data_IF_072309117811
#
_entry.id   IF_072309117811
#
_cell.length_a   1.000
_cell.length_b   1.000
_cell.length_c   1.000
_cell.angle_alpha   90.00
_cell.angle_beta   90.00
_cell.angle_gamma   90.00
#
_symmetry.space_group_name_H-M   'P 1'
#
loop_
_entity.id
_entity.type
_entity.pdbx_description
1 polymer ?
#
# COMPACT_ATOMS: atom_id res chain seq x y z
N UNK A 1 -32.30 -14.38 45.05
CA UNK A 1 -31.06 -13.68 45.57
C UNK A 1 -30.01 -14.48 46.08
N UNK A 2 -28.88 -13.93 45.04
CA UNK A 2 -27.94 -14.40 44.81
C UNK A 2 -26.62 -13.37 44.46
N UNK A 3 -26.19 -12.86 45.63
CA UNK A 3 -25.46 -11.58 45.28
C UNK A 3 -24.32 -12.00 44.12
N UNK A 4 -24.07 -11.48 43.56
CA UNK A 4 -22.42 -11.28 42.55
C UNK A 4 -21.86 -10.24 43.36
N UNK A 5 -20.99 -11.23 43.53
CA UNK A 5 -19.28 -9.91 44.81
C UNK A 5 -18.46 -10.27 43.37
N UNK A 6 -18.12 -8.90 42.73
CA UNK A 6 -16.95 -9.01 42.05
C UNK A 6 -15.86 -9.32 41.98
N UNK A 7 -15.27 -10.54 41.58
CA UNK A 7 -14.12 -11.37 42.38
C UNK A 7 -12.96 -10.28 41.28
N UNK A 8 -12.76 -9.13 42.16
CA UNK A 8 -11.25 -8.42 41.74
C UNK A 8 -10.17 -8.97 42.62
N UNK A 9 -9.52 -9.65 42.80
CA UNK A 9 -8.39 -10.61 43.52
C UNK A 9 -7.43 -9.75 42.98
N UNK A 10 -7.05 -8.89 43.83
CA UNK A 10 -5.72 -8.43 43.32
C UNK A 10 -4.62 -9.08 43.92
N UNK A 11 -3.93 -9.54 42.96
CA UNK A 11 -2.56 -9.99 43.05
C UNK A 11 -1.49 -9.29 43.09
N UNK A 12 -1.52 -9.15 44.30
CA UNK A 12 -0.13 -8.28 44.54
C UNK A 12 1.46 -9.48 44.76
N UNK A 13 1.99 -9.76 43.89
CA UNK A 13 3.40 -10.24 43.96
C UNK A 13 4.48 -9.23 44.23
N UNK A 14 5.15 -9.96 45.27
CA UNK A 14 6.08 -9.38 46.65
C UNK A 14 7.02 -10.17 45.89
N UNK A 15 7.37 -11.13 44.99
CA UNK A 15 8.67 -11.93 44.92
C UNK A 15 9.63 -11.20 44.40
N UNK A 16 9.41 -10.02 44.03
CA UNK A 16 10.91 -9.08 43.91
C UNK A 16 10.75 -8.08 44.55
N UNK A 17 12.36 -7.99 45.60
CA UNK A 17 12.62 -6.94 45.99
C UNK A 17 12.55 -5.38 45.81
N UNK A 18 12.38 -5.55 44.19
CA UNK A 18 12.56 -3.61 43.71
C UNK A 18 10.79 -3.22 43.13
N UNK A 19 9.98 -4.19 43.21
CA UNK A 19 8.94 -3.70 42.91
C UNK A 19 7.79 -4.86 42.99
N UNK A 20 6.12 -4.50 43.14
CA UNK A 20 4.83 -4.56 42.84
C UNK A 20 4.02 -4.74 41.97
N UNK A 21 3.39 -5.22 41.36
CA UNK A 21 2.13 -5.14 40.92
C UNK A 21 0.74 -5.07 41.18
N UNK A 22 0.13 -4.32 40.65
CA UNK A 22 -1.25 -4.82 40.89
C UNK A 22 -1.86 -4.99 39.22
N UNK A 23 -2.77 -5.93 38.97
CA UNK A 23 -3.53 -5.92 37.96
C UNK A 23 -4.59 -5.20 37.78
N UNK A 24 -4.45 -4.05 37.20
CA UNK A 24 -6.03 -3.11 36.99
C UNK A 24 -7.35 -3.11 36.07
N UNK A 25 -6.98 -3.85 34.93
CA UNK A 25 -7.79 -4.97 33.54
C UNK A 25 -7.16 -5.87 33.22
N UNK A 26 -7.85 -6.69 32.59
CA UNK A 26 -7.49 -7.84 31.30
C UNK A 26 -8.89 -8.30 30.69
N UNK A 27 -9.02 -7.10 29.50
CA UNK A 27 -10.01 -7.18 28.98
C UNK A 27 -9.43 -8.04 27.34
N UNK A 28 -9.72 -9.24 27.26
CA UNK A 28 -9.39 -9.96 25.68
C UNK A 28 -7.76 -9.36 25.50
N UNK A 29 -7.31 -8.96 25.06
CA UNK A 29 -5.98 -8.50 24.39
C UNK A 29 -5.21 -7.47 25.11
N UNK A 30 -6.14 -6.88 25.70
CA UNK A 30 -5.91 -5.19 26.46
C UNK A 30 -5.15 -5.87 28.08
N UNK A 31 -4.07 -5.56 28.44
CA UNK A 31 -3.49 -5.69 29.78
C UNK A 31 -3.17 -4.48 30.43
N UNK A 32 -3.51 -4.27 31.22
CA UNK A 32 -3.54 -2.74 32.44
C UNK A 32 -3.47 -3.05 33.75
N UNK A 33 -1.74 -2.84 34.23
CA UNK A 33 -1.05 -3.29 35.41
C UNK A 33 -0.65 -1.87 36.22
N UNK A 34 -0.94 -1.63 36.91
CA UNK A 34 -0.01 -0.62 38.53
C UNK A 34 0.67 -1.37 38.84
N UNK A 35 2.05 -0.60 38.55
CA UNK A 35 3.57 -0.86 39.07
C UNK A 35 4.04 0.09 40.11
N UNK A 36 4.24 0.16 41.35
CA UNK A 36 4.78 0.41 42.10
C UNK A 36 6.31 0.06 42.28
N UNK A 37 6.94 1.08 42.45
CA UNK A 37 8.74 0.76 43.04
C UNK A 37 9.01 1.76 43.49
N UNK A 38 10.27 0.66 44.47
CA UNK A 38 9.77 1.55 46.64
C UNK A 38 10.73 2.68 45.79
N UNK A 39 10.87 3.89 46.59
CA UNK A 39 11.48 4.99 46.94
C UNK A 39 13.00 4.62 46.81
N UNK A 40 13.24 3.60 47.86
CA UNK A 40 14.79 3.44 48.48
C UNK A 40 15.75 2.64 47.17
N UNK A 41 14.66 2.07 46.43
CA UNK A 41 15.33 1.60 44.73
C UNK A 41 16.12 2.57 44.30
N UNK A 42 15.30 3.82 44.02
CA UNK A 42 15.35 4.96 43.01
C UNK A 42 16.34 5.83 43.85
N UNK A 43 16.43 5.80 44.75
CA UNK A 43 17.35 6.74 45.45
C UNK A 43 18.89 5.89 45.76
N UNK A 44 19.08 4.74 45.46
CA UNK A 44 20.28 4.00 45.62
C UNK A 44 20.32 4.09 44.02
N UNK A 45 19.79 3.64 43.18
CA UNK A 45 20.19 3.88 41.45
C UNK A 45 20.89 5.12 41.35
N UNK A 46 20.09 6.23 41.69
CA UNK A 46 20.34 7.31 42.05
C UNK A 46 21.50 8.12 42.01
N UNK A 47 21.83 7.57 43.48
CA UNK A 47 23.32 7.58 44.19
C UNK A 47 24.25 7.12 43.81
N UNK A 48 24.07 5.53 43.07
CA UNK A 48 24.92 5.09 42.14
C UNK A 48 25.21 5.98 40.99
N UNK A 49 24.37 6.24 40.16
CA UNK A 49 24.72 7.05 38.69
C UNK A 49 25.60 8.13 38.84
N UNK A 50 25.42 8.77 40.23
CA UNK A 50 25.36 10.24 40.12
C UNK A 50 27.01 9.96 41.17
N UNK A 51 27.72 9.42 41.86
CA UNK A 51 28.71 8.85 42.01
C UNK A 51 29.43 8.05 40.79
N UNK A 52 29.05 7.70 39.73
CA UNK A 52 29.53 7.69 38.31
C UNK A 52 30.20 9.24 37.57
N UNK A 53 28.94 9.91 37.92
CA UNK A 53 29.33 11.15 36.97
C UNK A 53 30.46 12.13 38.01
N UNK A 54 30.14 11.75 38.84
CA UNK A 54 31.28 12.60 40.16
C UNK A 54 32.49 11.98 39.40
N UNK A 55 32.94 11.05 38.56
CA UNK A 55 34.14 10.62 39.22
C UNK A 55 35.34 11.08 37.62
N UNK A 56 33.99 11.79 36.78
CA UNK A 56 34.46 12.13 35.63
C UNK A 56 33.56 13.42 35.07
N UNK A 57 32.70 14.18 36.11
CA UNK A 57 32.43 15.73 35.46
C UNK A 57 33.57 16.30 35.89
N UNK A 58 32.85 17.52 34.18
CA UNK A 58 34.10 18.76 34.21
C UNK A 58 33.20 19.89 34.28
N UNK A 59 33.16 20.56 35.54
CA UNK A 59 32.19 21.58 35.93
C UNK A 59 33.11 22.80 35.90
N UNK A 60 33.16 23.99 35.50
CA UNK A 60 33.62 25.38 35.57
C UNK A 60 34.30 25.83 36.75
N UNK A 61 35.74 25.76 37.08
CA UNK A 61 36.12 25.83 37.64
C UNK A 61 37.22 24.96 38.60
N UNK A 62 36.92 23.57 38.26
CA UNK A 62 37.17 22.27 38.76
C UNK A 62 37.83 21.42 37.90
N UNK A 63 38.36 20.42 38.53
CA UNK A 63 39.63 19.36 37.65
C UNK A 63 38.68 18.53 37.25
N UNK A 64 38.51 17.58 36.19
CA UNK A 64 37.94 16.48 36.28
C UNK A 64 37.99 15.52 37.21
N UNK A 65 37.23 15.11 37.46
CA UNK A 65 37.10 14.34 38.77
C UNK A 65 37.29 14.60 40.83
N UNK A 66 37.55 16.04 40.63
CA UNK A 66 37.14 16.35 41.93
C UNK A 66 36.46 17.86 42.33
N UNK A 67 35.32 17.39 41.55
CA UNK A 67 33.96 18.10 41.97
C UNK A 67 33.49 17.76 42.80
N UNK A 68 32.99 18.91 43.96
CA UNK A 68 32.70 18.51 45.06
C UNK A 68 30.97 18.06 44.56
N UNK A 69 31.02 16.89 45.18
CA UNK A 69 29.26 16.01 44.95
C UNK A 69 28.35 16.91 44.88
N UNK A 70 28.17 17.60 46.19
CA UNK A 70 26.89 18.59 46.26
C UNK A 70 27.06 19.14 45.00
N UNK A 71 28.19 19.35 44.47
CA UNK A 71 27.76 20.13 43.26
C UNK A 71 27.02 19.70 41.68
N UNK A 72 27.73 18.20 41.84
CA UNK A 72 27.61 17.42 41.21
C UNK A 72 25.76 17.14 41.33
N UNK A 73 25.20 17.02 42.18
CA UNK A 73 23.89 16.42 42.67
C UNK A 73 23.26 17.59 42.30
N UNK A 74 23.26 19.13 42.12
CA UNK A 74 22.99 19.90 41.89
C UNK A 74 22.73 20.26 41.01
N UNK A 75 23.68 19.92 39.90
CA UNK A 75 23.81 19.94 38.72
C UNK A 75 23.22 18.49 37.82
N UNK A 76 23.22 17.86 38.06
CA UNK A 76 22.86 16.16 37.28
C UNK A 76 21.47 15.41 38.37
N UNK A 77 21.00 16.05 39.05
CA UNK A 77 20.00 15.29 39.84
C UNK A 77 18.88 15.31 38.37
N UNK A 78 18.36 15.98 38.16
CA UNK A 78 16.75 15.89 37.28
C UNK A 78 17.37 15.13 35.78
N UNK A 79 18.59 15.45 35.11
CA UNK A 79 19.08 14.49 34.20
C UNK A 79 19.34 12.52 35.19
N UNK A 80 19.50 12.44 35.81
CA UNK A 80 19.91 11.36 36.80
C UNK A 80 19.02 10.62 37.00
N UNK A 81 17.87 11.73 37.46
CA UNK A 81 16.41 10.99 38.06
C UNK A 81 15.93 10.51 36.61
N UNK A 82 15.45 11.10 35.63
CA UNK A 82 14.90 10.68 34.28
C UNK A 82 15.38 9.80 33.53
N UNK A 83 16.53 9.60 33.70
CA UNK A 83 17.70 7.98 33.02
C UNK A 83 17.31 6.84 34.07
N UNK A 84 17.51 7.08 35.65
CA UNK A 84 16.97 6.47 36.58
C UNK A 84 15.41 5.54 36.32
N UNK A 85 14.84 6.68 36.25
CA UNK A 85 13.02 6.64 35.78
C UNK A 85 12.64 5.41 34.73
N UNK A 86 13.33 6.03 33.37
CA UNK A 86 13.29 5.27 31.65
C UNK A 86 14.12 3.87 32.49
N UNK A 87 15.02 4.06 32.81
CA UNK A 87 15.73 2.26 33.02
C UNK A 87 14.68 1.43 34.07
N UNK A 88 14.03 1.80 34.68
CA UNK A 88 13.34 0.96 36.00
C UNK A 88 12.20 1.33 35.17
N UNK A 89 11.61 2.00 34.65
CA UNK A 89 10.29 1.48 33.87
C UNK A 89 10.86 0.22 33.23
N UNK A 90 12.13 0.63 31.88
CA UNK A 90 11.92 -0.79 31.05
C UNK A 90 12.28 -2.11 31.69
N UNK A 91 13.09 -1.85 32.60
CA UNK A 91 13.16 -2.89 33.26
C UNK A 91 12.37 -4.07 33.94
N UNK A 92 11.19 -2.98 34.75
CA UNK A 92 10.44 -3.65 35.52
C UNK A 92 9.42 -3.82 34.38
N UNK A 93 8.97 -3.41 33.24
CA UNK A 93 7.63 -3.66 32.65
C UNK A 93 8.17 -5.10 31.66
N UNK A 94 9.65 -4.71 31.49
CA UNK A 94 10.33 -6.54 30.44
C UNK A 94 10.10 -7.48 31.70
N UNK A 95 10.10 -7.53 32.76
CA UNK A 95 10.18 -8.42 33.71
C UNK A 95 8.85 -8.69 34.38
N UNK A 96 8.23 -8.26 34.41
CA UNK A 96 6.33 -8.33 34.63
C UNK A 96 6.34 -9.19 32.89
N UNK A 97 6.40 -8.70 32.17
CA UNK A 97 5.89 -9.00 30.48
C UNK A 97 6.48 -10.56 30.96
N UNK A 98 7.40 -10.98 31.30
CA UNK A 98 8.28 -12.26 31.37
C UNK A 98 7.37 -13.24 31.87
N UNK A 99 7.39 -12.44 33.38
CA UNK A 99 6.32 -13.46 34.74
C UNK A 99 5.14 -13.29 34.24
N UNK A 100 4.40 -12.54 33.45
CA UNK A 100 3.09 -12.97 33.03
C UNK A 100 3.27 -13.92 31.37
N UNK A 101 4.07 -14.32 31.30
CA UNK A 101 4.37 -15.05 30.30
C UNK A 101 3.53 -14.34 28.93
N UNK A 102 3.39 -12.93 28.36
CA UNK A 102 2.72 -12.16 27.73
C UNK A 102 4.11 -11.99 26.70
N UNK A 103 3.48 -11.93 25.29
CA UNK A 103 4.22 -11.21 24.47
C UNK A 103 3.60 -10.66 23.63
N UNK A 104 4.35 -8.85 23.21
CA UNK A 104 3.58 -7.90 23.00
C UNK A 104 3.75 -7.68 21.33
N UNK A 105 3.93 -6.69 20.68
CA UNK A 105 4.22 -6.71 19.18
C UNK A 105 4.18 -5.30 19.24
N UNK A 106 3.71 -4.43 20.21
CA UNK A 106 3.67 -2.91 20.60
C UNK A 106 4.42 -2.72 21.73
N UNK A 107 5.51 -1.49 21.86
CA UNK A 107 6.49 -0.89 22.78
C UNK A 107 4.71 -0.62 24.01
N UNK A 108 4.76 -1.36 24.96
CA UNK A 108 3.79 -0.90 26.42
C UNK A 108 3.68 0.77 26.38
N UNK A 109 2.17 1.06 26.07
CA UNK A 109 2.43 2.29 27.04
C UNK A 109 2.39 2.72 28.51
N UNK A 110 3.16 3.70 28.62
CA UNK A 110 3.50 3.88 30.47
C UNK A 110 3.14 5.36 30.38
N UNK A 111 2.20 5.34 31.50
CA UNK A 111 1.60 6.57 32.07
C UNK A 111 1.97 6.65 33.66
N UNK A 112 2.94 7.64 33.87
CA UNK A 112 3.05 8.11 35.46
C UNK A 112 2.28 8.37 36.21
N UNK A 113 2.08 8.01 36.93
CA UNK A 113 1.25 8.64 38.44
C UNK A 113 1.73 9.22 39.28
N UNK A 114 2.56 8.76 40.21
CA UNK A 114 3.76 9.24 41.05
C UNK A 114 4.81 9.58 40.77
N UNK A 115 5.62 10.21 40.52
CA UNK A 115 7.15 10.49 40.88
C UNK A 115 7.54 10.20 42.41
N UNK A 116 8.66 9.76 43.30
CA UNK A 116 9.37 9.74 44.24
C UNK A 116 9.63 12.16 44.04
N UNK A 117 9.04 11.70 45.67
CA UNK A 117 9.82 13.69 45.92
C UNK A 117 11.09 13.38 46.82
N UNK A 118 11.97 13.78 46.06
CA UNK A 118 13.53 13.27 46.60
C UNK A 118 14.30 14.71 47.22
N UNK A 119 13.24 15.66 47.32
CA UNK A 119 13.66 16.90 48.62
C UNK A 119 12.87 16.47 50.14
N UNK A 120 12.03 15.89 50.01
CA UNK A 120 11.36 15.71 51.28
C UNK A 120 12.06 14.30 51.97
N UNK A 121 12.04 14.88 53.48
CA UNK A 121 13.24 13.77 53.73
C UNK A 121 12.21 12.69 54.81
N UNK A 122 10.92 12.82 55.63
CA UNK A 122 9.85 11.76 55.68
C UNK A 122 8.62 11.19 54.49
N UNK A 123 8.17 11.79 53.66
CA UNK A 123 7.23 11.30 52.95
C UNK A 123 7.70 11.35 51.05
N UNK A 124 8.54 10.77 50.99
CA UNK A 124 8.90 10.54 49.65
C UNK A 124 8.00 10.13 49.08
N UNK A 125 7.44 9.02 49.03
CA UNK A 125 6.14 8.39 48.14
C UNK A 125 7.18 7.83 47.40
N UNK A 126 6.50 6.39 46.88
CA UNK A 126 6.66 5.72 45.77
C UNK A 126 6.40 5.81 44.28
N UNK A 127 7.61 5.46 43.73
CA UNK A 127 7.70 5.47 42.23
C UNK A 127 6.46 4.92 41.48
N UNK A 128 4.92 5.40 41.32
CA UNK A 128 3.98 4.78 40.44
C UNK A 128 3.83 5.42 38.93
N UNK A 129 3.57 3.76 38.24
CA UNK A 129 3.58 4.30 37.29
C UNK A 129 2.31 3.10 36.91
N UNK A 130 0.98 3.71 35.49
CA UNK A 130 0.52 2.74 34.77
C UNK A 130 1.21 1.84 33.59
N UNK A 131 0.93 0.62 33.07
CA UNK A 131 1.65 -0.10 31.74
C UNK A 131 0.32 -0.51 31.26
N UNK A 132 -0.13 -0.26 30.20
CA UNK A 132 -0.95 -0.91 29.12
C UNK A 132 0.00 -1.09 28.08
N UNK A 133 -0.72 -2.29 27.54
CA UNK A 133 -0.18 -2.94 26.26
C UNK A 133 -0.98 -4.39 25.82
N UNK A 134 -1.10 -4.21 24.49
CA UNK A 134 -1.52 -5.70 23.97
C UNK A 134 -1.23 -6.92 23.78
N UNK A 135 -1.78 -7.74 24.26
CA UNK A 135 -0.92 -9.21 23.91
C UNK A 135 -1.11 -9.97 22.27
N UNK A 136 -0.46 -10.79 21.92
CA UNK A 136 -0.52 -11.75 20.86
C UNK A 136 -1.91 -12.22 21.27
N UNK A 137 -2.37 -12.40 20.36
CA UNK A 137 -3.86 -13.21 20.02
C UNK A 137 -3.48 -14.47 19.47
N UNK A 138 -3.64 -15.55 20.27
CA UNK A 138 -4.14 -17.06 19.70
C UNK A 138 -4.74 -17.58 18.36
N UNK A 139 -3.54 -17.00 17.60
CA UNK A 139 -4.04 -17.51 16.19
C UNK A 139 -4.26 -18.91 16.25
N UNK A 140 -5.39 -19.41 15.59
CA UNK A 140 -5.73 -20.36 15.01
C UNK A 140 -4.88 -21.09 13.77
N UNK A 141 -4.44 -22.44 13.70
CA UNK A 141 -4.17 -23.14 12.54
C UNK A 141 -4.68 -23.23 11.22
N UNK A 142 -4.54 -22.99 10.27
CA UNK A 142 -5.09 -23.19 9.09
C UNK A 142 -5.67 -24.97 8.55
N UNK A 143 -6.47 -25.27 8.75
CA UNK A 143 -7.02 -26.82 8.21
C UNK A 143 -7.01 -26.53 6.85
N UNK A 144 -6.06 -27.27 5.98
CA UNK A 144 -6.08 -27.43 4.63
C UNK A 144 -7.55 -28.33 3.91
N UNK A 145 -7.62 -29.50 5.36
CA UNK A 145 -8.41 -30.35 4.79
C UNK A 145 -9.87 -29.61 4.61
N UNK A 146 -10.15 -28.87 5.40
CA UNK A 146 -11.52 -27.95 5.43
C UNK A 146 -11.50 -26.86 4.18
N UNK A 147 -11.04 -26.59 3.52
CA UNK A 147 -10.74 -25.66 2.40
C UNK A 147 -11.16 -26.27 1.13
N UNK A 148 -12.46 -25.81 0.65
CA UNK A 148 -12.61 -26.37 -0.87
C UNK A 148 -12.86 -25.02 -1.86
N UNK A 149 -11.91 -24.74 -3.03
CA UNK A 149 -12.02 -23.68 -3.69
C UNK A 149 -12.47 -24.10 -5.24
N UNK A 150 -12.87 -22.73 -6.14
CA UNK A 150 -13.74 -23.36 -7.40
C UNK A 150 -12.59 -22.87 -7.76
N UNK A 151 -12.31 -23.58 -8.47
CA UNK A 151 -11.25 -23.47 -10.11
C UNK A 151 -11.83 -23.04 -11.41
N UNK A 152 -11.81 -22.02 -11.50
CA UNK A 152 -12.44 -21.40 -12.68
C UNK A 152 -11.09 -22.21 -13.80
N UNK A 153 -12.04 -22.91 -15.05
CA UNK A 153 -11.63 -23.13 -16.32
C UNK A 153 -12.19 -22.61 -17.03
N UNK A 154 -11.69 -22.07 -18.37
CA UNK A 154 -12.61 -21.23 -19.36
C UNK A 154 -12.81 -21.67 -20.71
N UNK A 155 -13.40 -21.95 -21.31
CA UNK A 155 -13.79 -22.47 -22.62
C UNK A 155 -13.77 -21.14 -23.67
N UNK A 156 -12.77 -21.16 -23.98
CA UNK A 156 -12.37 -20.23 -25.49
C UNK A 156 -13.12 -20.47 -26.48
N UNK A 157 -14.32 -19.95 -27.03
CA UNK A 157 -15.20 -20.18 -28.17
C UNK A 157 -14.66 -19.13 -29.46
N UNK A 158 -15.24 -19.76 -30.62
CA UNK A 158 -14.34 -18.79 -32.44
C UNK A 158 -14.65 -17.25 -31.87
N UNK A 159 -16.45 -17.13 -31.36
CA UNK A 159 -16.78 -16.18 -30.88
C UNK A 159 -16.20 -15.13 -30.46
N UNK A 160 -15.56 -15.62 -29.12
CA UNK A 160 -14.44 -14.68 -28.53
C UNK A 160 -13.46 -14.15 -29.38
N UNK A 161 -13.14 -14.89 -30.01
CA UNK A 161 -12.18 -14.88 -30.75
C UNK A 161 -11.88 -13.74 -32.14
N UNK A 162 -13.07 -13.62 -32.18
CA UNK A 162 -13.80 -12.98 -34.01
C UNK A 162 -13.73 -11.23 -33.00
N UNK A 163 -14.58 -11.48 -31.86
CA UNK A 163 -14.86 -10.20 -30.88
C UNK A 163 -13.67 -9.48 -30.85
N UNK A 164 -12.32 -10.20 -30.16
CA UNK A 164 -11.27 -9.85 -29.96
C UNK A 164 -10.57 -9.37 -30.95
N UNK A 165 -10.82 -9.84 -32.21
CA UNK A 165 -10.03 -9.41 -33.56
C UNK A 165 -10.62 -8.56 -34.10
N UNK A 166 -11.97 -8.25 -34.39
CA UNK A 166 -13.11 -7.04 -34.38
C UNK A 166 -12.81 -5.44 -33.64
N UNK A 167 -12.21 -5.82 -32.36
CA UNK A 167 -11.81 -5.18 -31.95
C UNK A 167 -10.35 -4.33 -32.07
N UNK A 168 -9.43 -4.81 -33.04
CA UNK A 168 -8.12 -4.41 -33.10
C UNK A 168 -8.47 -4.18 -34.11
N UNK A 169 -8.81 -4.61 -35.20
CA UNK A 169 -9.99 -3.52 -36.67
C UNK A 169 -10.04 -2.68 -36.67
N UNK A 170 -11.02 -2.07 -34.97
CA UNK A 170 -11.44 -1.06 -35.27
C UNK A 170 -10.29 0.01 -34.68
N UNK A 171 -9.60 -0.79 -33.66
CA UNK A 171 -8.65 0.25 -33.20
C UNK A 171 -7.16 0.73 -33.77
N UNK A 172 -7.07 -0.41 -35.16
CA UNK A 172 -6.01 -0.18 -36.18
C UNK A 172 -7.16 -0.32 -37.74
N UNK A 173 -7.84 0.38 -38.15
CA UNK A 173 -8.18 0.56 -39.53
C UNK A 173 -7.39 0.71 -40.35
N UNK A 174 -7.74 0.61 -41.61
CA UNK A 174 -7.84 0.22 -43.13
C UNK A 174 -7.75 2.30 -43.35
N UNK A 175 -6.37 3.12 -43.09
CA UNK A 175 -6.38 4.50 -43.51
C UNK A 175 -5.90 4.37 -44.92
N UNK A 176 -6.80 5.37 -45.72
CA UNK A 176 -6.75 5.84 -46.72
C UNK A 176 -6.70 6.83 -47.09
N UNK A 177 -5.50 7.69 -47.91
CA UNK A 177 -5.81 9.06 -48.32
C UNK A 177 -6.78 9.28 -49.28
N UNK A 178 -7.01 10.26 -49.42
CA UNK A 178 -8.78 11.05 -49.85
C UNK A 178 -7.80 11.80 -50.37
N UNK A 179 -8.05 11.26 -52.16
CA UNK A 179 -7.53 12.07 -53.37
C UNK A 179 -8.22 13.33 -54.09
N UNK A 180 -9.61 13.58 -53.51
CA UNK A 180 -10.72 14.26 -54.48
C UNK A 180 -10.50 15.43 -53.05
N UNK A 181 -9.98 16.60 -53.58
CA UNK A 181 -9.84 17.71 -53.24
C UNK A 181 -10.65 18.75 -52.68
N UNK A 182 -12.06 18.04 -52.63
CA UNK A 182 -12.61 18.85 -52.33
C UNK A 182 -13.55 17.99 -50.80
N UNK A 183 -13.28 16.71 -50.98
CA UNK A 183 -13.47 16.35 -49.38
C UNK A 183 -12.98 17.03 -47.70
N UNK A 184 -14.35 16.93 -47.28
CA UNK A 184 -14.13 17.87 -46.11
C UNK A 184 -13.65 16.69 -44.40
N UNK A 185 -12.99 17.08 -44.09
CA UNK A 185 -12.67 16.28 -42.86
C UNK A 185 -13.58 16.09 -41.99
N UNK A 186 -13.85 15.07 -41.25
CA UNK A 186 -14.97 14.72 -40.34
C UNK A 186 -15.06 13.55 -39.30
N UNK A 187 -15.61 13.20 -38.12
CA UNK A 187 -14.86 13.08 -37.32
C UNK A 187 -14.98 11.35 -37.35
N UNK A 188 -14.19 11.21 -36.84
CA UNK A 188 -13.50 9.82 -37.39
C UNK A 188 -12.08 9.85 -37.77
N UNK A 189 -12.12 10.87 -38.94
CA UNK A 189 -10.38 11.09 -40.17
C UNK A 189 -9.36 11.27 -39.45
N UNK A 190 -8.30 10.55 -39.77
CA UNK A 190 -7.27 10.61 -39.60
C UNK A 190 -6.54 12.19 -40.41
N UNK A 191 -6.12 12.97 -39.40
CA UNK A 191 -5.20 14.02 -40.49
C UNK A 191 -3.85 14.07 -40.25
N UNK A 192 -2.82 14.38 -41.03
CA UNK A 192 -1.59 14.65 -40.81
C UNK A 192 -1.66 16.74 -41.26
N UNK A 193 -1.32 17.12 -40.42
CA UNK A 193 -1.06 18.50 -40.33
C UNK A 193 -0.01 18.95 -39.94
N UNK A 194 0.50 20.63 -40.19
CA UNK A 194 1.33 21.22 -39.84
C UNK A 194 0.37 22.24 -38.86
N UNK A 195 1.20 22.62 -37.56
CA UNK A 195 0.87 23.70 -36.69
C UNK A 195 1.70 24.28 -36.12
N UNK A 196 1.29 25.98 -35.72
CA UNK A 196 2.15 26.27 -35.06
C UNK A 196 0.94 26.84 -33.59
N UNK A 197 1.65 26.99 -32.80
CA UNK A 197 0.38 27.78 -31.59
C UNK A 197 1.16 28.56 -30.69
N UNK A 198 0.79 30.07 -30.61
CA UNK A 198 1.57 31.00 -30.40
C UNK A 198 0.84 31.61 -29.14
N UNK A 199 1.23 31.82 -27.77
CA UNK A 199 0.48 32.77 -26.41
C UNK A 199 1.12 34.16 -26.91
N UNK A 200 0.27 35.02 -26.78
CA UNK A 200 0.91 35.91 -26.64
C UNK A 200 1.92 36.68 -27.81
N UNK A 201 1.61 36.00 -28.88
CA UNK A 201 2.29 35.98 -29.95
C UNK A 201 3.50 35.11 -30.08
N UNK A 202 4.21 34.48 -28.72
CA UNK A 202 5.10 34.23 -28.63
C UNK A 202 5.11 32.71 -28.88
N UNK A 203 5.71 31.92 -29.76
CA UNK A 203 5.67 30.49 -29.76
C UNK A 203 6.32 29.75 -28.41
N UNK A 204 5.40 28.71 -28.20
CA UNK A 204 5.76 28.10 -26.71
C UNK A 204 6.35 26.66 -26.98
N UNK A 205 6.98 25.89 -25.99
CA UNK A 205 7.62 24.51 -26.22
C UNK A 205 6.20 23.71 -26.45
N UNK A 206 6.71 22.85 -27.40
CA UNK A 206 6.08 22.24 -28.21
C UNK A 206 4.60 22.41 -29.00
N UNK A 207 4.77 23.63 -29.06
CA UNK A 207 3.84 24.55 -29.33
C UNK A 207 3.80 24.60 -31.58
N UNK A 208 4.41 23.73 -32.18
CA UNK A 208 4.64 23.48 -32.99
C UNK A 208 5.25 21.79 -33.38
N UNK A 209 4.63 22.12 -34.92
CA UNK A 209 4.99 20.43 -35.37
C UNK A 209 4.43 20.30 -36.75
N UNK A 210 5.32 19.50 -37.72
CA UNK A 210 5.28 19.37 -38.64
C UNK A 210 4.51 17.79 -39.02
N UNK A 211 4.32 17.38 -39.81
CA UNK A 211 3.35 16.15 -40.32
C UNK A 211 2.52 15.13 -38.64
N UNK A 212 1.79 16.06 -38.37
CA UNK A 212 1.66 15.65 -37.02
C UNK A 212 0.06 14.88 -37.68
N UNK A 213 0.40 13.95 -36.43
CA UNK A 213 -1.05 13.31 -37.12
C UNK A 213 -2.29 13.24 -35.75
N UNK A 214 -3.44 13.65 -36.20
CA UNK A 214 -4.57 14.04 -35.39
C UNK A 214 -5.47 13.06 -35.93
N UNK A 215 -6.05 12.11 -34.64
CA UNK A 215 -7.37 11.83 -35.19
C UNK A 215 -8.84 12.34 -34.83
N UNK A 216 -9.31 12.49 -35.58
CA UNK A 216 -10.88 13.56 -34.89
C UNK A 216 -11.46 12.59 -34.01
N UNK A 217 -11.94 13.52 -33.10
CA UNK A 217 -12.84 12.93 -32.29
C UNK A 217 -12.22 11.86 -30.99
N UNK A 218 -10.82 12.17 -31.00
CA UNK A 218 -9.94 11.10 -30.02
C UNK A 218 -9.95 11.80 -28.98
N UNK A 219 -10.12 12.95 -28.52
CA UNK A 219 -9.97 14.30 -27.54
C UNK A 219 -8.97 14.06 -26.90
N UNK A 220 -8.26 13.52 -27.76
CA UNK A 220 -6.31 13.81 -26.93
C UNK A 220 -5.85 15.09 -27.41
N UNK A 221 -6.20 16.10 -28.09
CA UNK A 221 -5.97 17.76 -27.79
C UNK A 221 -6.70 18.35 -26.38
N UNK A 222 -6.19 19.80 -26.68
CA UNK A 222 -7.35 20.38 -25.72
C UNK A 222 -8.51 20.74 -26.35
N UNK A 223 -9.22 21.25 -25.51
CA UNK A 223 -11.04 21.27 -26.09
C UNK A 223 -11.18 21.85 -26.69
N UNK A 224 -11.94 21.79 -28.12
CA UNK A 224 -12.11 22.20 -29.17
C UNK A 224 -10.90 22.22 -30.09
N UNK A 225 -10.16 21.67 -30.28
CA UNK A 225 -8.81 21.77 -30.95
C UNK A 225 -9.32 20.85 -32.46
N UNK A 226 -9.64 19.60 -31.90
CA UNK A 226 -10.15 19.07 -32.98
C UNK A 226 -11.19 19.26 -33.98
N UNK A 227 -12.53 20.06 -33.11
CA UNK A 227 -13.77 20.72 -33.54
C UNK A 227 -13.35 21.83 -34.82
N UNK A 228 -12.14 22.46 -34.29
CA UNK A 228 -11.61 23.22 -35.82
C UNK A 228 -11.06 22.65 -36.81
N UNK A 229 -10.83 21.81 -36.75
CA UNK A 229 -10.07 20.81 -37.80
C UNK A 229 -11.25 20.45 -38.79
N UNK A 230 -12.81 20.44 -38.03
CA UNK A 230 -13.64 19.41 -38.57
C UNK A 230 -14.26 20.67 -39.97
N UNK A 231 -14.50 19.62 -41.24
CA UNK A 231 -14.92 20.84 -42.20
C UNK A 231 -13.56 21.23 -43.06
N UNK A 232 -12.51 21.07 -42.45
CA UNK A 232 -11.44 21.62 -43.34
C UNK A 232 -10.67 20.60 -44.87
N UNK A 233 -10.17 20.91 -45.60
CA UNK A 233 -10.07 20.18 -46.93
C UNK A 233 -8.15 19.88 -46.93
N UNK A 234 -8.16 19.44 -47.31
CA UNK A 234 -6.29 19.00 -47.69
C UNK A 234 -5.95 19.94 -48.03
N UNK A 235 -4.80 20.80 -47.97
CA UNK A 235 -3.62 22.01 -48.61
C UNK A 235 -4.45 23.28 -48.10
N UNK A 236 -6.07 23.30 -47.10
CA UNK A 236 -6.19 24.33 -46.43
C UNK A 236 -5.41 24.64 -44.89
N UNK A 237 -5.39 26.05 -44.64
CA UNK A 237 -4.79 26.44 -43.48
C UNK A 237 -5.67 27.41 -42.86
N UNK A 238 -6.24 26.93 -41.13
CA UNK A 238 -7.13 28.19 -40.37
C UNK A 238 -6.20 28.10 -39.32
N UNK A 239 -6.52 29.59 -39.10
CA UNK A 239 -5.79 30.52 -37.49
C UNK A 239 -7.33 30.44 -36.58
N UNK A 240 -7.11 29.90 -35.59
CA UNK A 240 -8.13 29.92 -34.96
C UNK A 240 -7.40 30.21 -33.30
N UNK A 241 -8.50 30.47 -32.18
CA UNK A 241 -7.80 30.91 -31.02
C UNK A 241 -8.76 30.23 -29.93
N UNK A 242 -7.84 29.50 -29.02
CA UNK A 242 -8.14 28.22 -27.91
C UNK A 242 -7.94 28.99 -26.39
N UNK A 243 -8.86 28.53 -25.65
CA UNK A 243 -8.00 28.51 -24.12
C UNK A 243 -7.22 27.40 -23.11
N UNK A 244 -6.19 27.59 -22.92
CA UNK A 244 -5.98 26.28 -22.33
C UNK A 244 -6.86 26.13 -21.14
N UNK A 245 -6.81 24.39 -20.52
CA UNK A 245 -7.58 24.05 -19.34
C UNK A 245 -7.05 25.03 -17.83
N UNK A 246 -7.30 25.63 -16.79
CA UNK A 246 -6.75 25.90 -15.74
C UNK A 246 -6.35 24.83 -15.14
N UNK A 247 -6.39 23.81 -14.95
CA UNK A 247 -5.69 22.51 -14.25
C UNK A 247 -4.27 21.53 -15.06
N UNK A 248 -4.23 22.88 -16.35
CA UNK A 248 -3.06 22.14 -17.92
C UNK A 248 -1.69 21.88 -16.60
N UNK A 249 -1.05 20.52 -17.41
CA UNK A 249 -0.19 20.00 -16.88
C UNK A 249 1.63 21.15 -17.08
N UNK A 250 1.13 21.96 -18.05
CA UNK A 250 2.29 23.57 -18.09
C UNK A 250 1.23 24.50 -17.73
N UNK A 251 2.09 24.59 -16.14
CA UNK A 251 1.62 25.73 -15.39
C UNK A 251 1.28 26.76 -16.04
N UNK A 252 2.73 27.05 -16.75
CA UNK A 252 2.57 28.67 -17.79
C UNK A 252 1.43 28.78 -18.76
N UNK A 253 1.36 27.82 -19.50
CA UNK A 253 0.09 27.80 -20.76
C UNK A 253 -1.31 27.60 -19.80
N UNK A 254 -1.37 27.08 -18.43
CA UNK A 254 -2.88 26.89 -17.79
C UNK A 254 -3.80 28.14 -17.73
N UNK A 255 -4.59 27.98 -18.07
CA UNK A 255 -5.54 29.29 -17.88
C UNK A 255 -5.25 30.14 -19.42
N UNK A 256 -4.69 29.74 -20.14
CA UNK A 256 -3.63 31.41 -21.31
C UNK A 256 -4.35 30.94 -22.59
N UNK A 257 -5.03 31.91 -23.25
CA UNK A 257 -5.51 31.83 -24.58
C UNK A 257 -4.00 31.98 -25.61
N UNK A 258 -4.39 30.75 -26.60
CA UNK A 258 -2.78 30.52 -27.36
C UNK A 258 -4.03 30.52 -28.75
N UNK A 259 -3.45 31.66 -30.15
CA UNK A 259 -3.60 31.40 -31.30
C UNK A 259 -3.02 30.25 -31.86
N UNK A 260 -3.63 28.85 -32.49
CA UNK A 260 -3.19 28.09 -33.76
C UNK A 260 -3.41 28.54 -34.97
N UNK A 261 -2.07 28.28 -35.82
CA UNK A 261 -2.07 28.11 -37.29
C UNK A 261 -1.83 26.62 -37.62
N UNK A 262 -3.43 26.03 -38.25
CA UNK A 262 -3.04 24.75 -38.51
C UNK A 262 -3.12 24.76 -40.09
N UNK A 263 -2.32 24.33 -40.90
CA UNK A 263 -2.36 23.33 -42.34
C UNK A 263 -2.74 22.30 -42.36
N UNK A 264 -3.63 21.64 -43.18
CA UNK A 264 -4.13 20.48 -43.66
C UNK A 264 -3.12 19.53 -44.25
N UNK A 265 -2.14 18.83 -44.66
CA UNK A 265 -1.46 17.92 -45.63
C UNK A 265 -1.74 17.02 -45.99
N UNK A 266 -2.56 16.29 -45.36
CA UNK A 266 -3.54 15.00 -45.87
C UNK A 266 -4.56 14.73 -45.08
N UNK A 267 -5.23 14.03 -45.66
CA UNK A 267 -6.49 13.70 -45.05
C UNK A 267 -6.47 12.09 -45.21
N UNK A 268 -6.95 10.92 -44.34
CA UNK A 268 -6.65 9.51 -44.31
C UNK A 268 -8.17 9.26 -43.75
N UNK A 269 -8.65 8.76 -44.48
CA UNK A 269 -10.57 8.09 -43.71
C UNK A 269 -10.06 6.60 -43.97
N UNK A 270 -10.82 5.90 -42.86
CA UNK A 270 -11.32 4.28 -42.78
C UNK A 270 -11.82 3.81 -43.85
N UNK A 271 -11.20 3.02 -45.05
CA UNK A 271 -11.25 2.37 -45.91
C UNK A 271 -11.86 0.89 -45.68
N UNK A 272 -11.98 0.26 -46.45
CA UNK A 272 -12.39 -1.50 -46.80
C UNK A 272 -11.21 -2.08 -45.63
N UNK A 273 -11.70 -3.08 -44.82
CA UNK A 273 -10.72 -3.17 -43.69
C UNK A 273 -9.49 -4.53 -44.69
N UNK A 274 -10.09 -4.80 -45.77
CA UNK A 274 -9.20 -5.68 -46.80
C UNK A 274 -9.92 -6.95 -46.49
N UNK A 275 -8.63 -8.45 -46.94
CA UNK A 275 -8.91 -9.59 -46.54
C UNK A 275 -8.26 -9.66 -45.40
N UNK A 276 -8.64 -10.88 -44.41
CA UNK A 276 -8.38 -10.79 -43.00
C UNK A 276 -6.45 -11.01 -42.93
N UNK A 277 -6.12 -11.45 -44.16
CA UNK A 277 -4.51 -11.57 -43.67
C UNK A 277 -3.84 -10.62 -44.27
N UNK A 278 -4.78 -8.94 -44.87
CA UNK A 278 -4.15 -8.07 -44.83
C UNK A 278 -4.41 -7.01 -43.64
N UNK A 279 -5.47 -7.31 -42.93
CA UNK A 279 -5.63 -6.94 -41.46
C UNK A 279 -3.99 -7.20 -40.69
N UNK A 280 -4.07 -8.95 -40.60
CA UNK A 280 -3.41 -9.15 -40.21
C UNK A 280 -1.49 -8.66 -40.04
N UNK A 281 -1.05 -8.55 -41.35
CA UNK A 281 0.00 -7.80 -41.89
C UNK A 281 0.11 -6.68 -41.67
N UNK A 282 -0.95 -5.84 -41.72
CA UNK A 282 -1.30 -4.20 -41.36
C UNK A 282 -0.47 -3.99 -39.38
N UNK A 283 -0.97 -5.27 -38.80
CA UNK A 283 -0.83 -5.14 -37.52
C UNK A 283 0.46 -5.85 -36.90
N UNK A 284 1.34 -6.61 -37.93
CA UNK A 284 2.66 -7.05 -38.11
C UNK A 284 2.53 -8.62 -37.62
N UNK A 285 1.68 -9.08 -38.16
CA UNK A 285 1.60 -10.66 -38.55
C UNK A 285 1.64 -11.07 -39.79
N UNK A 286 2.45 -12.68 -39.65
CA UNK A 286 2.69 -13.19 -41.27
C UNK A 286 1.14 -13.23 -42.08
N UNK A 287 0.27 -13.94 -41.11
CA UNK A 287 -1.28 -14.47 -41.80
C UNK A 287 -1.94 -14.15 -40.91
N UNK A 288 -3.06 -14.66 -41.19
CA UNK A 288 -4.30 -14.33 -40.36
C UNK A 288 -4.46 -15.32 -39.49
N UNK A 289 -3.70 -16.81 -39.61
CA UNK A 289 -3.62 -17.97 -38.76
C UNK A 289 -2.92 -17.76 -37.80
N UNK A 290 -1.44 -16.60 -37.70
CA UNK A 290 -0.79 -16.42 -36.88
C UNK A 290 -1.66 -15.43 -35.78
N UNK A 291 -2.30 -14.20 -36.65
CA UNK A 291 -3.17 -13.75 -35.23
C UNK A 291 -4.28 -13.94 -34.78
N UNK A 292 -5.14 -15.17 -35.16
CA UNK A 292 -5.63 -16.73 -34.44
C UNK A 292 -5.10 -16.69 -33.34
N UNK A 293 -3.88 -17.07 -33.94
CA UNK A 293 -3.21 -18.51 -32.67
C UNK A 293 -2.66 -16.94 -31.14
N UNK A 294 -2.10 -15.89 -31.68
CA UNK A 294 -1.84 -14.60 -30.78
C UNK A 294 -3.44 -14.61 -30.05
N UNK A 295 -4.19 -13.93 -31.03
CA UNK A 295 -5.79 -13.93 -30.27
C UNK A 295 -5.75 -14.97 -28.93
N UNK A 296 -6.00 -16.04 -29.24
CA UNK A 296 -6.26 -17.17 -28.35
C UNK A 296 -5.22 -17.05 -27.03
N UNK A 297 -4.17 -17.01 -27.35
CA UNK A 297 -2.70 -16.82 -26.49
C UNK A 297 -3.11 -15.94 -25.11
N UNK A 298 -3.59 -14.53 -25.84
CA UNK A 298 -3.84 -13.35 -24.84
C UNK A 298 -5.59 -13.55 -24.40
N UNK A 299 -6.32 -14.15 -25.00
CA UNK A 299 -7.32 -14.24 -24.06
C UNK A 299 -7.43 -15.42 -23.12
N UNK A 300 -6.31 -15.96 -23.46
CA UNK A 300 -6.36 -17.11 -22.49
C UNK A 300 -5.55 -16.99 -21.45
N UNK A 301 -4.53 -16.14 -21.13
CA UNK A 301 -3.79 -15.89 -20.48
C UNK A 301 -5.12 -14.37 -19.58
N UNK A 302 -5.24 -13.64 -19.67
CA UNK A 302 -6.62 -12.60 -20.07
C UNK A 302 -7.49 -13.40 -18.54
N UNK A 303 -7.80 -14.57 -19.46
CA UNK A 303 -8.31 -15.37 -18.45
C UNK A 303 -8.08 -16.54 -17.30
N UNK A 304 -6.72 -16.33 -17.76
CA UNK A 304 -5.82 -17.26 -15.95
C UNK A 304 -5.61 -16.27 -14.99
N UNK A 305 -5.00 -14.93 -15.56
CA UNK A 305 -5.27 -13.87 -14.49
C UNK A 305 -6.21 -13.15 -13.84
N UNK A 306 -7.35 -13.35 -14.53
CA UNK A 306 -8.37 -12.84 -13.74
C UNK A 306 -9.52 -14.25 -13.35
N UNK A 307 -9.17 -15.51 -13.30
CA UNK A 307 -9.41 -17.21 -12.84
C UNK A 307 -9.03 -17.62 -11.38
N UNK A 308 -6.90 -17.18 -11.46
CA UNK A 308 -6.36 -16.51 -10.28
C UNK A 308 -6.71 -15.67 -9.13
N UNK A 309 -7.02 -14.41 -9.80
CA UNK A 309 -7.59 -13.57 -8.80
C UNK A 309 -9.21 -13.83 -7.96
N UNK A 310 -10.08 -14.93 -8.84
CA UNK A 310 -11.05 -14.92 -8.34
C UNK A 310 -10.95 -16.36 -7.55
N UNK A 311 -10.02 -16.98 -7.56
CA UNK A 311 -9.60 -18.16 -6.69
C UNK A 311 -9.18 -17.35 -5.18
N UNK A 312 -7.81 -16.72 -4.92
CA UNK A 312 -7.39 -15.83 -4.21
C UNK A 312 -8.78 -14.90 -3.82
N UNK A 313 -9.86 -14.16 -3.66
CA UNK A 313 -10.31 -14.08 -2.95
C UNK A 313 -10.99 -15.07 -2.22
N UNK A 314 -11.45 -16.19 -3.17
CA UNK A 314 -12.55 -17.18 -2.59
C UNK A 314 -11.60 -17.80 -1.13
N UNK A 315 -10.23 -17.67 -1.69
CA UNK A 315 -9.21 -17.94 -0.51
C UNK A 315 -9.61 -17.37 0.43
N UNK A 316 -10.00 -15.94 0.66
CA UNK A 316 -9.27 -15.15 1.34
C UNK A 316 -10.98 -15.02 2.43
N UNK A 317 -11.88 -14.95 1.47
CA UNK A 317 -13.01 -15.05 2.00
C UNK A 317 -13.37 -16.52 2.49
N UNK A 318 -13.08 -17.19 2.39
CA UNK A 318 -13.11 -19.03 3.05
C UNK A 318 -12.86 -18.51 4.46
N UNK A 319 -11.35 -17.86 4.63
CA UNK A 319 -10.68 -17.55 5.46
C UNK A 319 -11.20 -16.92 6.51
N UNK A 320 -11.47 -15.90 5.70
CA UNK A 320 -12.21 -14.88 6.97
C UNK A 320 -13.62 -15.24 7.76
N UNK A 321 -14.31 -16.20 6.81
CA UNK A 321 -15.41 -16.55 7.58
C UNK A 321 -14.80 -17.76 8.35
N UNK A 322 -14.09 -18.49 8.04
CA UNK A 322 -13.70 -20.11 8.87
C UNK A 322 -13.25 -19.40 10.22
N UNK A 323 -12.63 -18.72 10.16
CA UNK A 323 -11.62 -18.12 11.48
C UNK A 323 -11.93 -16.91 12.44
N UNK A 324 -12.21 -17.01 13.73
CA UNK A 324 -12.34 -16.01 14.32
C UNK A 324 -11.58 -16.10 15.45
N UNK A 325 -10.89 -15.20 15.70
CA UNK A 325 -10.20 -14.84 17.00
C UNK A 325 -9.56 -13.09 17.40
N UNK A 326 -9.60 -12.98 18.81
CA UNK A 326 -9.36 -11.58 18.82
C UNK A 326 -8.76 -10.54 18.58
N UNK A 327 -8.61 -9.60 17.34
CA UNK A 327 -7.20 -8.86 16.67
C UNK A 327 -6.79 -7.90 17.40
N UNK A 328 -5.94 -7.56 17.75
CA UNK A 328 -4.68 -6.01 18.49
C UNK A 328 -5.49 -5.36 17.85
N UNK A 329 -6.26 -4.35 18.89
CA UNK A 329 -7.37 -3.37 18.69
C UNK A 329 -6.20 -1.90 17.96
N UNK A 330 -4.60 -2.20 18.50
CA UNK A 330 -3.87 -0.97 17.92
C UNK A 330 -3.12 -1.34 16.23
N UNK A 331 -3.14 -2.64 15.95
CA UNK A 331 -3.10 -3.09 14.60
C UNK A 331 -4.04 -2.45 13.37
N UNK A 332 -5.53 -3.23 13.93
CA UNK A 332 -6.38 -2.76 13.12
C UNK A 332 -6.49 -1.47 13.04
N UNK A 333 -6.39 -0.82 14.05
CA UNK A 333 -6.59 1.05 13.61
C UNK A 333 -5.33 1.44 12.78
N UNK A 334 -3.79 1.02 13.03
CA UNK A 334 -3.06 1.51 11.91
C UNK A 334 -3.57 1.02 10.33
N UNK A 335 -4.01 -0.14 10.44
CA UNK A 335 -4.08 -0.82 9.10
C UNK A 335 -5.54 -0.07 8.41
N UNK A 336 -6.43 0.61 9.21
CA UNK A 336 -7.86 1.27 9.47
C UNK A 336 -6.92 2.69 8.39
N UNK A 337 -5.98 3.26 9.19
CA UNK A 337 -6.22 4.50 8.37
C UNK A 337 -5.33 4.44 7.05
N UNK A 338 -4.68 2.76 7.01
CA UNK A 338 -3.84 2.95 5.72
C UNK A 338 -5.16 2.77 4.71
N UNK A 339 -6.03 1.66 5.32
CA UNK A 339 -7.19 1.57 4.14
C UNK A 339 -7.87 3.02 3.63
N UNK A 340 -8.25 3.67 4.82
CA UNK A 340 -9.12 5.11 4.42
C UNK A 340 -8.14 5.76 2.91
N UNK A 341 -6.76 5.85 3.38
CA UNK A 341 -5.91 6.51 2.14
C UNK A 341 -6.11 5.89 0.64
N UNK A 342 -6.24 4.34 0.85
CA UNK A 342 -6.20 3.74 -0.51
C UNK A 342 -7.50 3.63 -0.98
N UNK A 343 -8.76 3.75 -0.24
CA UNK A 343 -10.09 3.92 -0.71
C UNK A 343 -10.26 5.22 -1.16
N UNK A 344 -9.80 6.52 -0.31
CA UNK A 344 -10.36 7.92 -0.40
C UNK A 344 -11.44 7.57 0.26
N UNK A 345 -12.50 6.84 1.26
CA UNK A 345 -13.49 6.69 1.40
C UNK A 345 -12.81 6.33 2.93
N UNK A 346 -14.09 6.56 3.92
CA UNK A 346 -14.30 5.66 5.45
C UNK A 346 -15.39 4.92 5.65
N UNK A 347 -15.84 4.41 4.91
CA UNK A 347 -16.81 3.27 4.98
C UNK A 347 -16.45 2.39 4.54
N UNK A 348 -16.66 1.57 5.42
CA UNK A 348 -16.12 -0.28 5.54
C UNK A 348 -14.43 0.07 5.95
N UNK A 349 -14.02 0.49 5.71
CA UNK A 349 -12.44 1.05 5.98
C UNK A 349 -11.99 0.10 7.58
N UNK A 350 -13.07 0.19 8.96
CA UNK A 350 -13.18 -0.80 9.67
C UNK A 350 -12.96 -2.65 9.51
N UNK A 351 -13.87 -2.39 9.28
CA UNK A 351 -14.13 -4.33 9.00
C UNK A 351 -12.98 -4.61 7.53
N UNK A 352 -12.65 -3.40 6.71
CA UNK A 352 -11.77 -4.06 5.37
C UNK A 352 -10.20 -4.12 6.50
N UNK A 353 -10.27 -3.34 7.66
CA UNK A 353 -8.94 -3.80 7.95
C UNK A 353 -8.68 -4.79 9.02
N UNK A 354 -10.06 -5.03 9.52
CA UNK A 354 -9.94 -6.14 10.47
C UNK A 354 -9.45 -7.71 9.66
N UNK A 355 -10.08 -7.64 8.92
CA UNK A 355 -10.02 -8.62 7.24
C UNK A 355 -8.78 -8.97 7.66
N UNK A 356 -8.07 -7.67 6.98
CA UNK A 356 -6.62 -7.58 6.18
C UNK A 356 -5.86 -8.07 7.67
N UNK A 357 -5.60 -7.71 8.69
CA UNK A 357 -5.17 -8.24 9.93
C UNK A 357 -5.13 -9.52 10.19
N UNK A 358 -6.23 -10.07 10.59
CA UNK A 358 -6.82 -11.47 10.85
C UNK A 358 -6.15 -12.24 9.92
N UNK A 359 -6.15 -12.03 8.27
CA UNK A 359 -5.85 -12.51 7.48
C UNK A 359 -4.07 -12.90 6.84
N UNK A 360 -3.55 -11.72 6.97
CA UNK A 360 -2.14 -11.41 7.63
C UNK A 360 -1.30 -12.18 8.96
N UNK A 361 -2.08 -12.27 10.04
CA UNK A 361 -1.85 -12.95 11.29
C UNK A 361 -2.07 -14.61 10.92
N UNK A 362 -3.02 -15.26 10.34
CA UNK A 362 -2.90 -16.47 9.61
C UNK A 362 -2.13 -16.71 9.00
N UNK A 363 -1.73 -15.92 8.00
CA UNK A 363 -0.34 -16.68 6.56
C UNK A 363 0.90 -16.68 7.85
N UNK A 364 1.00 -15.70 8.63
CA UNK A 364 1.88 -15.39 9.45
C UNK A 364 2.61 -16.58 9.86
N UNK A 365 1.53 -17.37 10.69
CA UNK A 365 1.08 -18.15 11.44
C UNK A 365 1.52 -19.77 10.77
N UNK A 366 0.86 -19.86 9.88
CA UNK A 366 0.63 -20.74 8.48
C UNK A 366 2.09 -20.99 8.09
N UNK A 367 2.76 -19.77 8.10
CA UNK A 367 4.17 -19.80 7.40
C UNK A 367 5.34 -20.21 7.92
N UNK A 368 5.08 -20.07 9.51
CA UNK A 368 6.10 -20.42 10.79
C UNK A 368 5.88 -22.22 10.68
N UNK A 369 4.73 -22.62 10.74
CA UNK A 369 4.19 -23.84 10.86
C UNK A 369 4.84 -25.18 9.65
N UNK A 370 4.75 -24.58 8.41
CA UNK A 370 4.71 -24.80 7.16
C UNK A 370 6.57 -24.60 6.74
N UNK A 371 7.12 -23.58 7.64
CA UNK A 371 8.56 -23.26 7.51
C UNK A 371 8.63 -22.63 6.03
N UNK A 372 7.75 -22.17 5.50
CA UNK A 372 7.50 -21.06 4.40
C UNK A 372 8.59 -19.89 4.55
N UNK A 373 9.82 -19.77 3.82
CA UNK A 373 10.41 -18.32 3.99
C UNK A 373 10.82 -17.85 2.31
N UNK A 374 10.64 -16.27 2.75
CA UNK A 374 10.87 -15.84 1.58
C UNK A 374 12.13 -15.99 0.89
N UNK A 375 12.37 -16.19 -0.55
CA UNK A 375 13.57 -15.91 -1.05
C UNK A 375 13.32 -13.99 -2.24
N UNK A 376 14.83 -13.78 -2.23
CA UNK A 376 14.69 -12.55 -2.91
C UNK A 376 14.40 -12.26 -4.15
N UNK A 377 13.85 -13.35 -4.44
CA UNK A 377 12.97 -13.53 -6.05
C UNK A 377 11.58 -12.96 -5.60
N UNK A 378 11.12 -13.61 -4.69
CA UNK A 378 9.75 -13.04 -3.95
C UNK A 378 9.40 -11.52 -3.95
N UNK A 379 10.61 -10.99 -2.93
CA UNK A 379 10.49 -9.80 -2.59
C UNK A 379 11.10 -9.18 -4.36
N UNK A 380 11.73 -9.44 -4.61
CA UNK A 380 11.95 -9.05 -6.35
C UNK A 380 10.84 -8.73 -7.28
N UNK A 381 9.85 -9.80 -7.70
CA UNK A 381 8.47 -10.17 -8.12
C UNK A 381 8.03 -8.87 -7.94
N UNK A 382 7.20 -9.07 -6.52
CA UNK A 382 6.21 -7.89 -5.94
C UNK A 382 6.95 -6.41 -6.23
N UNK A 383 8.10 -5.92 -6.14
CA UNK A 383 8.60 -4.86 -6.42
C UNK A 383 8.32 -4.40 -7.86
N UNK A 384 8.82 -5.78 -8.90
CA UNK A 384 8.23 -5.49 -10.44
C UNK A 384 6.92 -5.48 -10.43
N UNK A 385 5.69 -5.86 -10.16
CA UNK A 385 4.75 -6.05 -10.59
C UNK A 385 3.82 -4.73 -9.85
N UNK A 386 4.09 -4.52 -8.46
CA UNK A 386 3.13 -3.69 -7.63
C UNK A 386 3.84 -2.10 -8.01
N UNK A 387 5.25 -1.69 -8.28
CA UNK A 387 5.72 -0.51 -8.17
C UNK A 387 6.75 -0.18 -8.97
N UNK A 388 6.90 -0.60 -10.11
CA UNK A 388 7.59 -0.51 -11.18
C UNK A 388 6.65 -0.02 -12.18
N UNK A 389 6.72 1.13 -12.95
CA UNK A 389 5.92 1.58 -13.86
C UNK A 389 6.77 2.63 -14.89
N UNK A 390 6.22 2.96 -15.73
CA UNK A 390 6.60 3.94 -16.51
C UNK A 390 7.53 5.11 -16.38
N UNK A 391 6.90 5.70 -15.25
CA UNK A 391 7.22 6.75 -14.15
C UNK A 391 8.42 6.74 -13.39
N UNK A 392 8.08 5.58 -12.70
CA UNK A 392 8.72 4.51 -11.24
C UNK A 392 9.76 4.03 -11.78
N UNK A 393 11.08 4.07 -12.26
CA UNK A 393 11.57 2.62 -12.84
C UNK A 393 12.59 1.99 -11.53
N UNK A 394 12.59 1.09 -11.83
CA UNK A 394 12.92 -0.40 -10.35
C UNK A 394 14.29 0.51 -9.97
N UNK A 395 15.14 0.92 -10.81
CA UNK A 395 16.56 1.61 -9.37
C UNK A 395 15.93 2.76 -8.49
N UNK A 396 14.73 3.53 -8.50
CA UNK A 396 14.31 4.26 -7.97
C UNK A 396 13.40 3.48 -6.90
N UNK A 397 13.01 2.34 -7.17
CA UNK A 397 11.97 1.57 -6.29
C UNK A 397 12.87 0.81 -5.09
N UNK A 398 14.25 0.13 -5.90
CA UNK A 398 15.43 -0.78 -4.75
C UNK A 398 16.09 0.03 -4.04
N UNK A 399 16.08 1.83 -4.58
CA UNK A 399 16.85 2.35 -3.36
C UNK A 399 15.55 2.80 -2.66
N UNK A 400 14.72 2.98 -2.40
CA UNK A 400 14.12 3.42 -1.60
C UNK A 400 13.09 2.20 -0.75
N UNK A 401 13.20 0.54 -1.48
CA UNK A 401 13.11 -0.20 -0.26
C UNK A 401 14.54 -0.70 0.32
N UNK A 402 15.72 -0.09 -0.01
CA UNK A 402 16.92 0.01 0.64
C UNK A 402 16.87 0.96 1.85
N UNK A 403 16.50 1.68 1.60
CA UNK A 403 17.21 2.95 2.91
C UNK A 403 15.33 2.86 3.94
N UNK A 404 14.54 2.32 3.18
CA UNK A 404 12.95 2.61 4.02
C UNK A 404 12.52 1.19 4.99
N UNK A 405 12.99 1.20 6.12
CA UNK A 405 12.48 -0.14 6.67
C UNK A 405 11.07 -0.27 7.03
N UNK A 406 10.11 0.42 7.06
CA UNK A 406 9.04 0.11 7.04
C UNK A 406 7.90 0.04 5.57
N UNK A 407 8.47 0.52 4.33
CA UNK A 407 8.89 -0.10 2.69
C UNK A 407 9.05 -1.57 2.64
N UNK A 408 10.61 -1.77 3.32
CA UNK A 408 10.47 -2.97 3.64
C UNK A 408 9.62 -4.11 4.04
N UNK A 409 9.04 -4.00 5.14
CA UNK A 409 8.16 -4.41 5.91
C UNK A 409 6.95 -4.27 4.95
N UNK A 410 6.49 -3.58 4.81
CA UNK A 410 5.61 -3.93 3.39
C UNK A 410 5.33 -4.84 2.24
N UNK A 411 6.66 -4.44 1.74
CA UNK A 411 6.72 -5.82 0.54
C UNK A 411 6.86 -6.83 1.00
N UNK A 412 7.41 -6.87 1.79
CA UNK A 412 7.99 -8.76 2.31
C UNK A 412 6.27 -9.19 2.94
N UNK A 413 5.90 -8.77 3.48
CA UNK A 413 4.43 -8.98 3.48
C UNK A 413 3.69 -9.26 2.51
N UNK A 414 3.58 -8.37 1.73
CA UNK A 414 3.04 -8.87 0.49
C UNK A 414 3.63 -10.47 -0.28
N UNK A 415 5.03 -10.36 -0.21
CA UNK A 415 5.36 -11.22 -0.93
C UNK A 415 5.39 -13.08 -0.22
N UNK A 416 5.47 -12.29 1.36
CA UNK A 416 4.92 -13.32 2.77
C UNK A 416 3.09 -14.10 2.20
N UNK A 417 2.43 -12.89 1.84
CA UNK A 417 0.77 -13.42 1.42
C UNK A 417 0.67 -14.29 0.14
N UNK A 418 1.36 -13.64 -0.82
CA UNK A 418 1.43 -14.50 -2.33
C UNK A 418 2.04 -15.43 -2.03
N UNK A 419 3.16 -15.66 -0.99
CA UNK A 419 3.72 -17.45 -1.47
C UNK A 419 2.53 -18.25 -0.11
N UNK A 420 2.59 -17.94 0.50
CA UNK A 420 1.66 -18.36 1.67
C UNK A 420 0.10 -18.91 0.68
N UNK A 421 -0.55 -17.68 -0.20
CA UNK A 421 -1.71 -17.64 -0.67
C UNK A 421 -1.42 -18.70 -1.87
N UNK A 422 -0.43 -19.42 -2.69
CA UNK A 422 -0.23 -19.93 -4.10
C UNK A 422 0.05 -20.77 -3.10
N UNK A 423 0.65 -21.59 -2.26
CA UNK A 423 0.92 -22.82 -1.59
C UNK A 423 -0.44 -23.30 -0.73
N UNK A 424 -1.76 -22.62 -0.19
CA UNK A 424 -2.66 -23.18 -0.16
C UNK A 424 -3.41 -23.28 -1.08
N UNK A 425 -3.48 -22.66 -2.32
CA UNK A 425 -3.96 -22.75 -3.57
C UNK A 425 -3.70 -24.08 -4.26
N UNK A 426 -2.11 -24.57 -4.03
CA UNK A 426 -1.83 -25.98 -4.70
C UNK A 426 -2.29 -26.79 -3.87
N UNK A 427 -2.12 -27.20 -2.55
CA UNK A 427 -2.69 -27.93 -1.71
C UNK A 427 -4.03 -27.98 -1.50
N UNK A 428 -4.88 -27.43 -1.40
CA UNK A 428 -6.66 -27.26 -1.48
C UNK A 428 -7.06 -28.26 -2.27
N UNK A 429 -8.28 -29.02 -1.77
CA UNK A 429 -8.85 -29.26 -2.94
C UNK A 429 -10.09 -28.26 -3.95
N UNK A 430 -9.97 -28.29 -4.90
CA UNK A 430 -10.48 -27.63 -6.01
C UNK A 430 -11.59 -28.18 -6.67
N UNK A 431 -12.67 -27.67 -7.12
CA UNK A 431 -13.91 -28.05 -8.02
C UNK A 431 -13.94 -27.25 -9.19
N UNK A 432 -13.49 -27.79 -10.21
CA UNK A 432 -13.19 -27.59 -11.37
C UNK A 432 -14.65 -26.90 -12.12
N UNK A 433 -14.97 -25.44 -12.45
CA UNK A 433 -16.35 -24.72 -13.09
C UNK A 433 -15.74 -24.26 -14.08
N UNK A 434 -16.09 -24.99 -15.00
CA UNK A 434 -16.52 -24.71 -16.80
C UNK A 434 -17.01 -23.25 -17.06
N UNK A 435 -16.70 -22.15 -17.21
CA UNK A 435 -17.63 -21.08 -17.70
C UNK A 435 -17.23 -20.50 -19.15
N UNK A 436 -17.65 -19.60 -19.80
CA UNK A 436 -17.74 -19.07 -20.66
C UNK A 436 -16.86 -17.66 -20.45
N UNK A 437 -16.20 -17.00 -21.15
CA UNK A 437 -15.29 -15.71 -21.05
C UNK A 437 -15.84 -14.81 -20.92
N UNK A 438 -17.15 -14.44 -21.06
CA UNK A 438 -18.56 -13.53 -20.76
C UNK A 438 -18.65 -13.66 -19.42
N UNK A 439 -19.14 -15.24 -18.59
CA UNK A 439 -19.10 -15.28 -17.37
C UNK A 439 -18.45 -15.46 -16.53
N UNK A 440 -16.54 -15.34 -17.01
CA UNK A 440 -15.78 -15.11 -16.73
C UNK A 440 -15.42 -13.45 -16.05
N UNK A 441 -15.70 -12.73 -17.14
CA UNK A 441 -15.84 -11.38 -17.04
C UNK A 441 -17.16 -10.92 -15.82
N UNK A 442 -18.26 -11.40 -16.14
CA UNK A 442 -19.84 -10.94 -15.12
C UNK A 442 -19.01 -11.32 -13.46
N UNK A 443 -18.53 -12.88 -13.48
CA UNK A 443 -17.97 -13.35 -11.91
C UNK A 443 -16.87 -12.39 -11.77
N UNK A 444 -15.93 -11.92 -12.60
CA UNK A 444 -15.18 -10.28 -12.14
C UNK A 444 -15.10 -9.33 -11.45
N UNK A 445 -16.24 -8.75 -12.68
CA UNK A 445 -16.65 -7.27 -12.31
C UNK A 445 -17.76 -7.50 -10.57
N UNK A 446 -17.74 -7.98 -10.55
CA UNK A 446 -18.55 -8.24 -9.14
C UNK A 446 -17.65 -8.75 -7.68
N UNK A 447 -16.27 -8.36 -8.51
CA UNK A 447 -15.41 -8.43 -7.13
C UNK A 447 -15.60 -7.07 -6.72
#
# INVERSE_FOLDING_TARGET
MSSNIPQNAVEVDTSSNIYTYKKLSVDKLKHEYEITVSNDYIEQKMNSRLQEIAKNAKLPGFRSGKTPYDLVVKNYKSEVLEYVVNNTIDYCSSDLMKKIEVKSHIHPKVDIISLPDLDKKDEKGDFVYKLSFESMPEVPTIDLDKISLKKVEVKIEEGDIKEFIDSIKTKFPNLISVDDDSYQAKNGDKLTIDFEGRVRNKLFQGGSGKNFAVNLGSGAFIDGFEDQLIGMKKGETKSFKLRFPEDYQVISLAGQEATFSVRVNDIQIAGDSGSDDEVARRIGFEDYSSLINHAKEVIDNRCKEMGDLLIKKELFDCLDASYSFDLPTDVVKQEQQRVERELNSKDDSFKEAERRVKLAMLFMKFSTEHKISLTQNDVLNVILNQYVNKDVPLNRVLKHFSSNRQFQELVRGQALEHKVTDYIIEKVNKEEQIVSVKELKELFDNI
#
